data_IF_311672859174
#
_entry.id   IF_311672859174
#
_cell.length_a   1.000
_cell.length_b   1.000
_cell.length_c   1.000
_cell.angle_alpha   90.00
_cell.angle_beta   90.00
_cell.angle_gamma   90.00
#
_symmetry.space_group_name_H-M   'P 1'
#
loop_
_entity.id
_entity.type
_entity.pdbx_description
1 polymer ?
#
# COMPACT_ATOMS: atom_id res chain seq x y z
N UNK A 1 20.17 -18.16 24.73
CA UNK A 1 19.30 -18.13 23.76
C UNK A 1 19.59 -17.00 22.72
N UNK A 2 20.43 -17.34 21.28
CA UNK A 2 20.92 -16.44 20.47
C UNK A 2 19.78 -15.47 19.56
N UNK A 3 19.61 -14.05 20.21
CA UNK A 3 18.44 -13.98 19.38
C UNK A 3 19.27 -12.59 17.91
N UNK A 4 19.28 -13.79 17.24
CA UNK A 4 19.86 -13.89 16.01
C UNK A 4 19.29 -12.31 15.31
N UNK A 5 19.31 -11.39 15.00
CA UNK A 5 18.50 -10.32 14.41
C UNK A 5 19.26 -9.96 12.81
N UNK A 6 18.33 -10.09 11.78
CA UNK A 6 18.63 -9.89 10.50
C UNK A 6 18.33 -8.06 10.10
N UNK A 7 18.94 -7.44 9.70
CA UNK A 7 18.69 -6.28 9.14
C UNK A 7 18.28 -6.03 7.83
N UNK A 8 17.29 -5.13 7.81
CA UNK A 8 16.51 -5.45 6.21
C UNK A 8 17.64 -4.39 5.30
N UNK A 9 18.45 -5.19 4.48
CA UNK A 9 18.79 -4.42 3.16
C UNK A 9 18.58 -3.31 2.10
N UNK A 10 16.97 -3.20 2.69
CA UNK A 10 16.46 -1.64 1.74
C UNK A 10 15.85 -0.51 2.29
N UNK A 11 15.58 -0.77 4.01
CA UNK A 11 15.24 0.35 5.11
C UNK A 11 16.52 0.66 6.11
N UNK A 12 16.88 -0.55 6.49
CA UNK A 12 18.05 -0.63 7.48
C UNK A 12 17.46 -1.37 8.61
N UNK A 13 16.04 -1.27 8.80
CA UNK A 13 15.22 -1.78 10.11
C UNK A 13 15.79 -2.99 10.74
N UNK A 14 16.21 -3.47 11.84
CA UNK A 14 16.55 -4.11 12.34
C UNK A 14 14.86 -5.24 12.62
N UNK A 15 15.00 -6.47 12.26
CA UNK A 15 14.24 -7.76 12.63
C UNK A 15 14.71 -8.42 13.12
N UNK A 16 13.66 -9.50 13.91
CA UNK A 16 13.78 -10.69 14.25
C UNK A 16 14.05 -11.74 12.92
N UNK A 17 14.86 -13.11 13.48
CA UNK A 17 15.66 -13.60 12.21
C UNK A 17 14.39 -14.85 11.98
N UNK A 18 13.48 -14.83 12.52
CA UNK A 18 12.24 -15.68 12.09
C UNK A 18 11.66 -15.01 11.39
N UNK A 19 11.37 -13.44 10.58
CA UNK A 19 10.68 -12.73 9.70
C UNK A 19 11.73 -12.97 8.53
N UNK A 20 10.53 -13.22 7.61
CA UNK A 20 10.41 -13.44 6.41
C UNK A 20 10.75 -12.08 5.33
N UNK A 21 9.85 -11.25 6.00
CA UNK A 21 9.74 -9.96 5.25
C UNK A 21 10.15 -8.80 6.54
N UNK A 22 10.55 -7.25 6.16
CA UNK A 22 10.85 -6.37 6.85
C UNK A 22 9.82 -5.69 7.62
N UNK A 23 9.50 -5.57 8.78
CA UNK A 23 8.24 -5.21 9.43
C UNK A 23 8.04 -3.68 9.38
N UNK A 24 8.81 -3.02 8.59
CA UNK A 24 8.79 -1.64 8.49
C UNK A 24 8.73 -1.25 6.93
N UNK A 25 9.75 -1.81 5.64
CA UNK A 25 9.48 -1.41 4.13
C UNK A 25 8.62 -3.07 3.54
N UNK A 26 8.40 -3.82 4.12
CA UNK A 26 8.25 -4.92 3.07
C UNK A 26 8.88 -5.69 2.31
N UNK A 27 10.71 -5.30 2.45
CA UNK A 27 11.21 -6.48 1.98
C UNK A 27 11.38 -7.52 2.53
N UNK A 28 11.75 -8.21 1.43
CA UNK A 28 12.10 -9.69 1.68
C UNK A 28 13.01 -9.99 2.51
N UNK A 29 13.47 -10.97 3.21
CA UNK A 29 14.41 -10.72 4.63
C UNK A 29 14.80 -12.25 4.30
N UNK A 30 14.37 -13.34 3.45
CA UNK A 30 14.59 -14.94 3.75
C UNK A 30 15.81 -15.22 2.42
N UNK A 31 15.68 -13.79 1.53
CA UNK A 31 16.94 -14.62 0.60
C UNK A 31 18.16 -12.84 -0.02
N UNK A 32 18.70 -12.72 1.32
CA UNK A 32 19.66 -11.45 0.84
C UNK A 32 20.85 -12.81 0.22
N UNK A 33 20.47 -12.38 -1.06
CA UNK A 33 21.81 -12.59 -2.29
C UNK A 33 21.68 -11.04 -3.19
N UNK A 34 22.44 -10.88 -3.38
CA UNK A 34 22.13 -9.72 -4.81
C UNK A 34 22.03 -10.04 -6.12
N UNK A 35 20.75 -10.13 -6.64
CA UNK A 35 20.50 -10.12 -8.34
C UNK A 35 19.71 -10.69 -8.50
N UNK A 36 19.01 -9.68 -9.43
CA UNK A 36 17.91 -9.94 -10.36
C UNK A 36 16.54 -10.60 -10.12
N UNK A 37 15.32 -10.19 -10.53
CA UNK A 37 14.37 -10.92 -11.20
C UNK A 37 13.43 -11.61 -10.38
N UNK A 38 12.33 -10.54 -9.86
CA UNK A 38 10.90 -10.94 -9.88
C UNK A 38 10.63 -12.47 -9.85
N UNK A 39 9.64 -12.40 -8.76
CA UNK A 39 8.73 -13.32 -8.17
C UNK A 39 8.41 -13.62 -6.95
N UNK A 40 7.66 -12.40 -6.57
CA UNK A 40 7.53 -11.53 -5.29
C UNK A 40 6.47 -12.35 -4.62
N UNK A 41 6.79 -13.40 -3.05
CA UNK A 41 5.68 -14.49 -2.84
C UNK A 41 4.67 -12.84 -2.33
N UNK A 42 5.18 -12.06 -1.80
CA UNK A 42 4.12 -10.61 -1.00
C UNK A 42 2.97 -11.03 -2.17
N UNK A 43 2.83 -10.52 -3.51
CA UNK A 43 2.09 -10.52 -4.98
C UNK A 43 1.29 -11.50 -4.74
N UNK A 44 1.46 -12.90 -4.38
CA UNK A 44 0.83 -14.09 -4.20
C UNK A 44 -0.68 -13.74 -3.10
N UNK A 45 0.20 -13.32 -2.06
CA UNK A 45 -0.93 -13.06 -0.84
C UNK A 45 -1.67 -11.89 -1.21
N UNK A 46 -1.65 -10.75 -1.60
CA UNK A 46 -2.09 -9.87 -2.63
C UNK A 46 -2.92 -10.56 -3.11
N UNK A 47 -2.55 -11.24 -4.00
CA UNK A 47 -3.22 -11.33 -4.99
C UNK A 47 -4.40 -12.59 -4.82
N UNK A 48 -4.57 -13.20 -3.60
CA UNK A 48 -5.51 -14.06 -2.86
C UNK A 48 -6.52 -13.03 -2.21
N UNK A 49 -5.92 -11.86 -1.99
CA UNK A 49 -7.15 -10.41 -1.67
C UNK A 49 -7.52 -10.32 -2.87
N UNK A 50 -7.06 -9.81 -3.73
CA UNK A 50 -7.00 -9.71 -5.08
C UNK A 50 -8.74 -10.32 -5.38
N UNK A 51 -8.34 -11.34 -5.49
CA UNK A 51 -9.53 -12.59 -5.46
C UNK A 51 -10.65 -12.48 -4.80
N UNK A 52 -10.66 -12.57 -3.70
CA UNK A 52 -11.81 -12.66 -2.72
C UNK A 52 -12.74 -10.73 -2.61
N UNK A 53 -11.97 -9.52 -3.46
CA UNK A 53 -12.54 -8.43 -3.18
C UNK A 53 -12.89 -8.45 -4.21
N UNK A 54 -13.00 -9.23 -5.68
CA UNK A 54 -13.28 -8.84 -6.76
C UNK A 54 -14.33 -8.84 -7.23
N UNK A 55 -15.06 -8.02 -7.99
CA UNK A 55 -16.52 -7.95 -8.68
C UNK A 55 -17.61 -7.60 -8.00
N UNK A 56 -17.85 -6.14 -8.05
CA UNK A 56 -19.15 -5.59 -7.52
C UNK A 56 -19.46 -5.77 -5.89
N UNK A 57 -18.31 -6.50 -5.02
CA UNK A 57 -18.34 -6.47 -3.98
C UNK A 57 -18.19 -5.24 -2.88
N UNK A 58 -19.11 -5.43 -1.75
CA UNK A 58 -19.42 -3.87 -1.35
C UNK A 58 -18.01 -4.01 0.04
N UNK A 59 -17.35 -3.41 0.28
CA UNK A 59 -16.04 -3.18 1.37
C UNK A 59 -17.12 -2.41 2.27
N UNK A 60 -16.71 -3.23 3.98
CA UNK A 60 -17.45 -2.07 4.62
C UNK A 60 -19.27 -1.87 4.60
N UNK A 61 -19.58 -2.74 3.73
CA UNK A 61 -21.13 -2.02 3.55
C UNK A 61 -21.20 -0.94 3.26
N UNK A 62 -20.22 -0.29 2.64
CA UNK A 62 -20.08 1.05 1.79
C UNK A 62 -19.39 1.22 0.83
N UNK A 63 -18.43 0.91 0.49
CA UNK A 63 -17.48 0.92 -0.85
C UNK A 63 -17.70 -0.24 -1.84
N UNK A 64 -18.73 0.36 -2.63
CA UNK A 64 -18.47 -0.83 -3.91
C UNK A 64 -17.04 -0.88 -4.58
N UNK A 65 -16.14 -1.51 -4.87
CA UNK A 65 -15.17 -1.85 -5.82
C UNK A 65 -15.35 -2.29 -7.01
N UNK A 66 -14.39 -0.92 -7.54
CA UNK A 66 -14.70 -1.04 -9.22
C UNK A 66 -13.64 -1.93 -10.10
N UNK A 67 -12.18 -1.51 -9.75
CA UNK A 67 -10.99 -1.89 -10.27
C UNK A 67 -9.83 -1.49 -9.26
N UNK A 68 -8.99 -1.95 -9.74
CA UNK A 68 -7.33 -1.90 -9.12
C UNK A 68 -6.85 -0.96 -9.53
N UNK A 69 -5.88 0.22 -8.82
CA UNK A 69 -5.04 0.98 -9.81
C UNK A 69 -3.83 0.63 -9.24
N UNK A 70 -3.30 -0.41 -8.52
CA UNK A 70 -1.85 -0.21 -8.53
C UNK A 70 -1.48 -1.78 -7.30
N UNK A 71 -0.58 -2.32 -7.46
CA UNK A 71 -0.50 -3.48 -6.27
C UNK A 71 0.98 -3.32 -5.89
N UNK A 72 1.51 -3.65 -4.97
CA UNK A 72 3.16 -3.72 -4.70
C UNK A 72 3.30 -4.27 -2.93
N UNK A 73 4.66 -4.67 -2.35
CA UNK A 73 4.60 -4.99 -1.21
C UNK A 73 4.24 -4.58 0.06
N UNK A 74 3.24 -3.25 -0.37
CA UNK A 74 2.62 -2.77 1.12
C UNK A 74 0.87 -2.96 0.84
N UNK A 75 0.65 -3.85 -0.21
CA UNK A 75 -1.07 -4.05 -0.75
C UNK A 75 -1.01 -3.43 -1.83
N UNK A 76 -2.56 -3.50 -2.53
CA UNK A 76 -3.12 -2.89 -3.01
C UNK A 76 -3.93 -1.72 -2.78
N UNK A 77 -4.44 -0.74 -4.39
CA UNK A 77 -5.05 0.12 -4.35
C UNK A 77 -5.93 -0.09 -5.49
N UNK A 78 -6.84 0.27 -4.83
CA UNK A 78 -8.17 -0.24 -5.55
C UNK A 78 -9.43 1.33 -5.75
N UNK A 79 -9.94 1.35 -6.89
CA UNK A 79 -10.84 2.60 -7.39
C UNK A 79 -12.17 1.85 -6.50
N UNK A 80 -12.72 2.84 -5.90
CA UNK A 80 -14.06 2.57 -5.23
C UNK A 80 -15.68 3.24 -5.38
N UNK A 81 -16.35 3.14 -4.91
CA UNK A 81 -17.55 3.82 -4.97
C UNK A 81 -17.81 3.97 -3.60
N UNK A 82 -18.00 5.55 -2.64
CA UNK A 82 -18.42 5.53 -1.66
C UNK A 82 -20.21 5.68 -1.73
N UNK A 83 -21.03 4.68 -1.66
CA UNK A 83 -22.15 4.42 -1.89
C UNK A 83 -22.74 5.68 -0.86
N UNK A 84 -22.39 6.30 0.31
CA UNK A 84 -22.88 7.10 0.92
C UNK A 84 -22.84 8.24 0.77
N UNK A 85 -22.08 8.79 0.20
CA UNK A 85 -21.24 9.89 0.10
C UNK A 85 -21.76 10.55 -1.60
N UNK A 86 -22.72 10.27 -2.25
CA UNK A 86 -23.34 10.87 -3.49
C UNK A 86 -22.34 9.84 -4.66
N UNK A 87 -21.99 8.69 -4.36
CA UNK A 87 -21.27 7.79 -5.00
C UNK A 87 -20.06 8.62 -5.50
N UNK A 88 -19.27 9.13 -4.58
CA UNK A 88 -17.94 9.89 -4.48
C UNK A 88 -16.98 9.01 -5.02
N UNK A 89 -15.86 8.96 -6.10
CA UNK A 89 -14.92 8.62 -6.36
C UNK A 89 -13.98 8.29 -5.53
N UNK A 90 -13.69 7.28 -5.04
CA UNK A 90 -12.34 7.15 -3.76
C UNK A 90 -11.13 5.87 -3.87
N UNK A 91 -9.97 6.54 -3.63
CA UNK A 91 -8.99 5.30 -3.70
C UNK A 91 -8.71 4.45 -2.11
N UNK A 92 -8.91 3.19 -2.24
CA UNK A 92 -8.36 2.17 -1.17
C UNK A 92 -7.85 1.54 -1.18
N UNK A 93 -6.92 2.03 -0.33
CA UNK A 93 -5.53 0.58 0.29
C UNK A 93 -5.84 -0.46 0.81
N UNK A 94 -5.97 -1.54 0.42
CA UNK A 94 -5.84 -2.88 1.11
C UNK A 94 -4.58 -3.17 1.88
N UNK A 95 -4.26 -3.72 2.87
CA UNK A 95 -3.05 -4.31 3.50
C UNK A 95 -3.04 -5.75 3.28
N UNK A 96 -1.94 -6.03 2.66
CA UNK A 96 -1.88 -7.60 2.73
C UNK A 96 -2.11 -8.13 4.17
N UNK A 97 -2.28 -9.79 4.21
CA UNK A 97 -3.03 -10.47 5.54
C UNK A 97 -1.57 -10.37 6.87
N UNK A 98 -0.44 -10.92 6.08
CA UNK A 98 0.82 -10.71 6.83
C UNK A 98 0.73 -9.94 7.83
N UNK A 99 0.79 -8.56 7.41
CA UNK A 99 1.09 -7.47 7.84
C UNK A 99 -0.49 -6.37 8.79
N UNK A 100 -1.71 -7.37 7.91
CA UNK A 100 -2.92 -6.94 8.94
C UNK A 100 -3.17 -8.00 10.40
N UNK A 101 -2.17 -8.89 10.29
CA UNK A 101 -1.98 -9.96 11.66
C UNK A 101 -1.09 -9.46 12.64
N UNK A 102 0.03 -8.82 12.30
CA UNK A 102 0.94 -8.49 13.21
C UNK A 102 0.30 -7.44 14.09
N UNK A 103 0.33 -7.64 15.17
CA UNK A 103 0.25 -6.50 16.42
C UNK A 103 1.25 -4.49 16.10
N UNK A 104 2.07 -5.29 15.70
CA UNK A 104 3.31 -3.84 16.22
C UNK A 104 2.99 -3.11 14.79
N UNK A 105 2.72 -3.66 13.63
CA UNK A 105 2.13 -3.29 12.11
C UNK A 105 1.12 -2.63 12.39
N UNK A 106 0.30 -3.28 13.03
CA UNK A 106 -1.15 -2.46 12.88
C UNK A 106 -0.77 -1.16 13.68
N UNK A 107 -0.22 -1.43 15.26
CA UNK A 107 -0.34 -0.24 15.77
C UNK A 107 0.75 0.93 14.57
N UNK A 108 1.50 0.90 14.77
CA UNK A 108 2.54 1.74 13.57
C UNK A 108 1.52 1.77 12.13
N UNK A 109 0.80 1.59 11.90
CA UNK A 109 -0.19 1.87 10.40
C UNK A 109 -1.11 2.67 11.51
N UNK A 110 -1.81 2.15 12.59
CA UNK A 110 -2.90 2.87 13.18
C UNK A 110 -2.42 4.83 13.56
N UNK A 111 -0.94 4.64 13.92
CA UNK A 111 -0.36 5.75 14.26
C UNK A 111 -0.08 7.15 13.29
N UNK A 112 0.68 5.98 12.02
CA UNK A 112 0.93 6.66 10.72
C UNK A 112 -0.81 7.25 10.04
N UNK A 113 -1.86 6.59 10.14
CA UNK A 113 -3.19 7.01 9.63
C UNK A 113 -3.71 7.81 10.36
N UNK A 114 -3.31 8.21 12.00
CA UNK A 114 -4.11 9.21 12.53
C UNK A 114 -3.02 10.58 12.49
N UNK A 115 -1.52 10.30 12.20
CA UNK A 115 -1.19 11.42 11.64
C UNK A 115 -1.64 12.28 9.94
N UNK A 116 -1.78 10.89 9.60
CA UNK A 116 -2.09 11.11 8.13
C UNK A 116 -3.91 11.62 7.92
N UNK A 117 -4.62 11.46 8.68
CA UNK A 117 -6.34 12.05 8.95
C UNK A 117 -5.88 13.11 9.27
N UNK A 118 -4.87 13.85 10.15
CA UNK A 118 -4.33 15.44 10.15
C UNK A 118 -3.85 16.32 9.36
N UNK A 119 -3.32 15.60 8.18
CA UNK A 119 -2.57 16.61 7.20
C UNK A 119 -3.96 16.66 6.17
N UNK A 120 -3.68 18.00 5.81
CA UNK A 120 -4.97 18.75 4.95
C UNK A 120 -3.60 19.69 4.33
N UNK A 121 -3.67 19.43 3.21
CA UNK A 121 -2.78 20.31 2.21
C UNK A 121 -3.16 19.94 0.52
N UNK A 122 -2.84 20.30 -0.38
CA UNK A 122 -3.28 20.77 -1.62
C UNK A 122 -2.19 19.92 -2.54
N UNK A 123 -1.14 19.38 -1.88
CA UNK A 123 -0.44 18.54 -2.86
C UNK A 123 0.02 17.25 -1.97
N UNK A 124 -0.76 17.09 -0.72
CA UNK A 124 -0.92 15.53 -0.18
C UNK A 124 -1.88 15.20 -0.12
N UNK A 125 -2.15 13.36 -0.75
CA UNK A 125 -3.34 12.68 -0.49
C UNK A 125 -4.17 12.69 0.35
N UNK A 126 -5.36 12.98 0.30
CA UNK A 126 -5.84 13.29 2.04
C UNK A 126 -6.50 12.01 2.24
N UNK A 127 -6.32 11.31 3.51
CA UNK A 127 -6.46 9.87 4.18
C UNK A 127 -8.27 10.50 4.72
N UNK A 128 -9.21 9.76 4.14
CA UNK A 128 -10.42 9.91 4.80
C UNK A 128 -10.93 9.02 5.70
N UNK A 129 -10.49 7.92 5.81
CA UNK A 129 -11.05 7.38 6.81
C UNK A 129 -9.28 6.08 6.86
N UNK A 130 -9.59 5.51 8.18
CA UNK A 130 -8.68 3.85 8.08
C UNK A 130 -10.16 2.98 8.93
N UNK A 131 -10.46 1.46 7.78
CA UNK A 131 -11.06 0.35 8.64
C UNK A 131 -11.01 -0.73 9.15
N UNK A 132 -10.85 -1.50 9.78
CA UNK A 132 -10.99 -2.60 10.27
C UNK A 132 -11.72 -3.42 10.81
N UNK A 133 -12.10 -4.63 9.40
CA UNK A 133 -13.25 -5.48 9.44
C UNK A 133 -12.91 -6.84 9.51
N UNK A 134 -12.60 -7.29 10.66
CA UNK A 134 -12.23 -8.77 10.96
C UNK A 134 -10.66 -8.95 11.03
N UNK A 135 -10.46 -9.53 9.91
CA UNK A 135 -8.86 -9.75 9.49
C UNK A 135 -8.50 -8.81 8.50
N UNK A 136 -9.50 -7.50 7.73
CA UNK A 136 -9.18 -6.77 6.57
C UNK A 136 -9.01 -5.82 6.99
N UNK A 137 -7.98 -5.11 6.61
CA UNK A 137 -7.36 -4.01 7.23
C UNK A 137 -7.48 -3.00 5.87
N UNK A 138 -7.86 -1.25 5.85
CA UNK A 138 -7.87 -0.63 4.80
C UNK A 138 -7.96 0.54 4.96
N UNK A 139 -7.37 1.56 4.52
CA UNK A 139 -7.44 2.58 4.06
C UNK A 139 -8.39 3.66 2.64
N UNK A 140 -9.28 4.60 3.23
CA UNK A 140 -9.84 4.82 2.49
C UNK A 140 -9.33 6.55 1.96
N UNK A 141 -9.18 7.13 0.49
CA UNK A 141 -8.10 8.22 0.47
C UNK A 141 -8.73 8.67 -0.92
N UNK A 142 -8.76 10.01 -0.87
CA UNK A 142 -8.52 10.57 -2.00
C UNK A 142 -8.45 9.76 -3.45
N UNK A 143 -9.50 9.68 -4.20
CA UNK A 143 -9.31 9.41 -5.32
C UNK A 143 -8.71 10.68 -6.67
N UNK A 144 -7.15 10.93 -6.75
CA UNK A 144 -6.15 11.20 -7.44
C UNK A 144 -6.32 10.61 -8.82
N UNK A 145 -7.06 12.03 -10.06
CA UNK A 145 -7.23 11.92 -11.01
C UNK A 145 -6.05 12.01 -11.91
N UNK A 146 -5.25 11.31 -12.55
CA UNK A 146 -3.75 11.19 -13.72
C UNK A 146 -3.36 10.14 -13.75
N UNK A 147 -2.00 10.23 -13.79
CA UNK A 147 -1.29 8.72 -14.01
C UNK A 147 0.63 9.83 -12.94
N UNK A 148 0.41 8.46 -12.60
CA UNK A 148 1.67 8.22 -11.45
C UNK A 148 2.85 9.18 -11.73
N UNK A 149 4.05 9.64 -11.16
CA UNK A 149 5.20 9.90 -11.39
C UNK A 149 5.89 9.26 -11.90
N UNK A 150 6.02 7.70 -12.13
CA UNK A 150 6.42 6.46 -12.96
C UNK A 150 6.02 6.24 -14.29
N UNK A 151 4.91 6.19 -14.23
CA UNK A 151 4.03 6.50 -16.06
C UNK A 151 4.62 7.56 -16.64
N UNK A 152 4.27 8.90 -16.08
CA UNK A 152 4.89 10.07 -16.81
C UNK A 152 6.56 9.86 -17.00
N UNK A 153 7.38 9.58 -16.42
CA UNK A 153 8.75 9.35 -16.71
C UNK A 153 8.58 8.11 -18.01
N UNK A 154 8.34 7.09 -17.51
CA UNK A 154 8.30 5.93 -18.39
C UNK A 154 7.62 6.07 -19.77
N UNK A 155 7.13 7.11 -20.01
CA UNK A 155 6.32 8.22 -21.26
C UNK A 155 7.32 8.77 -21.78
N UNK A 156 8.57 9.23 -21.44
CA UNK A 156 9.52 10.34 -21.91
C UNK A 156 11.01 9.51 -22.24
N UNK A 157 10.96 9.57 -23.45
CA UNK A 157 12.18 8.88 -24.53
C UNK A 157 13.28 8.80 -23.12
N UNK A 158 13.90 9.90 -22.14
CA UNK A 158 15.01 9.67 -21.29
C UNK A 158 14.77 9.48 -20.31
N UNK A 159 13.58 9.24 -19.72
CA UNK A 159 12.98 9.24 -18.02
C UNK A 159 13.27 10.90 -17.36
N UNK A 160 13.39 11.60 -17.96
CA UNK A 160 13.99 12.92 -17.19
C UNK A 160 12.47 13.87 -17.77
N UNK A 161 12.82 14.48 -16.21
CA UNK A 161 11.70 16.01 -16.26
C UNK A 161 12.39 17.14 -16.60
N UNK A 162 12.26 18.34 -16.96
CA UNK A 162 12.96 19.74 -17.45
C UNK A 162 12.74 20.32 -15.86
N UNK A 163 13.07 21.01 -15.54
CA UNK A 163 13.00 21.81 -14.12
C UNK A 163 12.10 22.67 -14.50
N UNK A 164 11.17 22.67 -15.33
CA UNK A 164 10.28 23.85 -16.06
C UNK A 164 8.75 22.81 -16.10
N UNK A 165 9.14 21.30 -16.11
CA UNK A 165 7.89 20.16 -16.19
C UNK A 165 7.88 20.10 -14.82
N UNK A 166 8.87 20.15 -13.78
CA UNK A 166 8.64 19.80 -12.21
C UNK A 166 8.25 21.00 -11.10
N UNK A 167 8.49 21.75 -11.48
CA UNK A 167 7.64 23.51 -10.93
C UNK A 167 5.83 23.95 -11.51
N UNK A 168 5.53 24.38 -11.04
CA UNK A 168 4.02 24.89 -11.13
C UNK A 168 4.17 26.13 -11.43
#
# INVERSE_FOLDING_TARGET
MDESNVFCGKCGQQNAADVEFCVHCGADLSRQTPGRGGDDTLDRAATRFAEEVYDGRMLGDRYRIEHRLGSGGMGEVWKAIDTELDDMAVAIKVLPPVLARNPHSIEALKREAAISLRLAHPNICRLHNFHSDGDLKFLVMEHLEGQTLEELLDSKTDRRMTLDELLP
#
